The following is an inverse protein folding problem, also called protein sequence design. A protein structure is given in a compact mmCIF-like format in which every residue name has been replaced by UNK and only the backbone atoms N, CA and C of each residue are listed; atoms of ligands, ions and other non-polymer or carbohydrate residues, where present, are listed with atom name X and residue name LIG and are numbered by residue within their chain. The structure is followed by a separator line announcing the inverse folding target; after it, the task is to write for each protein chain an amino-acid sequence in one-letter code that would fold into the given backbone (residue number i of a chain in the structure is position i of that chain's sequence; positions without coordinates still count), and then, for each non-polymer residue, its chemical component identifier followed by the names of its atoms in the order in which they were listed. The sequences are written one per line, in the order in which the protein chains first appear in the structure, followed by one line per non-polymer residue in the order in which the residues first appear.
data_IF_882651799486
#
_entry.id   IF_882651799486
#
_cell.length_a   1.000
_cell.length_b   1.000
_cell.length_c   1.000
_cell.angle_alpha   90.00
_cell.angle_beta   90.00
_cell.angle_gamma   90.00
#
_symmetry.space_group_name_H-M   'P 1'
#
loop_
_entity.id
_entity.type
_entity.pdbx_description
1 polymer ?
#
# COMPACT_ATOMS: atom_id res chain seq x y z
N UNK A 1 16.62 17.48 4.87
CA UNK A 1 14.88 18.17 5.55
C UNK A 1 14.48 17.25 6.88
N UNK A 2 13.59 17.98 7.63
CA UNK A 2 13.09 17.82 8.75
C UNK A 2 11.60 16.85 8.10
N UNK A 3 11.48 15.72 9.21
CA UNK A 3 10.42 15.03 9.06
C UNK A 3 9.55 16.26 9.60
N UNK A 4 9.50 16.61 10.55
CA UNK A 4 8.65 17.48 11.01
C UNK A 4 8.00 19.27 10.27
N UNK A 5 8.90 19.27 8.67
CA UNK A 5 8.34 19.82 7.70
C UNK A 5 7.07 19.45 6.95
N UNK A 6 6.70 18.23 7.11
CA UNK A 6 5.71 17.55 6.75
C UNK A 6 4.62 17.45 7.86
N UNK A 7 4.75 18.38 8.50
CA UNK A 7 3.17 18.69 9.74
C UNK A 7 1.94 19.28 8.82
N UNK A 8 1.51 18.51 9.01
CA UNK A 8 -0.22 19.22 8.57
C UNK A 8 -0.85 19.02 9.85
N UNK A 9 -1.99 20.02 10.21
CA UNK A 9 -3.20 19.50 11.21
C UNK A 9 -4.02 18.83 10.46
N UNK A 10 -4.12 17.07 11.04
CA UNK A 10 -5.49 16.74 10.73
C UNK A 10 -6.34 16.02 11.83
N UNK A 11 -7.55 16.55 11.47
CA UNK A 11 -9.10 16.62 12.94
C UNK A 11 -9.09 14.92 12.41
N UNK A 12 -8.80 14.48 13.88
CA UNK A 12 -9.02 12.95 13.98
C UNK A 12 -10.66 12.26 13.32
N UNK A 13 -11.41 13.37 13.27
CA UNK A 13 -13.02 12.96 12.67
C UNK A 13 -13.07 13.10 11.00
N UNK A 14 -11.83 13.48 10.65
CA UNK A 14 -11.83 13.11 8.89
C UNK A 14 -11.13 11.87 8.68
N UNK A 15 -10.73 11.39 9.55
CA UNK A 15 -9.75 9.55 9.35
C UNK A 15 -10.99 9.01 9.02
N UNK A 16 -10.76 7.88 7.87
CA UNK A 16 -12.33 7.43 7.79
C UNK A 16 -12.12 5.81 8.73
N UNK A 17 -13.36 5.58 9.09
CA UNK A 17 -12.94 4.07 9.92
C UNK A 17 -13.71 3.26 9.21
N UNK A 18 -14.69 3.27 8.08
CA UNK A 18 -15.62 2.59 7.18
C UNK A 18 -15.05 2.78 5.70
N UNK A 19 -15.04 1.98 4.72
CA UNK A 19 -15.08 2.58 3.30
C UNK A 19 -16.42 3.20 2.98
N UNK A 20 -16.40 4.24 2.24
CA UNK A 20 -17.69 4.20 1.11
C UNK A 20 -18.69 3.16 0.85
N UNK A 21 -20.27 3.50 0.76
CA UNK A 21 -20.92 2.00 0.58
C UNK A 21 -20.54 1.44 -0.91
N UNK A 22 -20.37 2.44 -1.67
CA UNK A 22 -20.20 2.28 -3.63
C UNK A 22 -18.37 2.77 -3.66
N UNK A 23 -17.62 2.21 -3.99
CA UNK A 23 -16.31 1.98 -4.15
C UNK A 23 -15.76 3.23 -4.62
N UNK A 24 -16.61 3.52 -6.15
CA UNK A 24 -16.62 4.33 -6.85
C UNK A 24 -17.06 5.79 -6.25
N UNK A 25 -17.84 5.90 -5.84
CA UNK A 25 -18.70 7.03 -4.83
C UNK A 25 -17.72 7.75 -3.87
N UNK A 26 -16.36 7.69 -3.63
CA UNK A 26 -15.94 8.71 -2.94
C UNK A 26 -15.52 9.97 -3.77
N UNK A 27 -15.15 11.01 -3.10
CA UNK A 27 -14.24 11.99 -3.30
C UNK A 27 -13.42 11.95 -4.10
N UNK A 28 -13.42 12.58 -5.38
CA UNK A 28 -11.38 13.24 -5.77
C UNK A 28 -11.33 14.41 -5.90
N UNK A 29 -10.23 14.21 -5.49
CA UNK A 29 -9.38 15.70 -5.67
C UNK A 29 -8.57 15.69 -6.69
N UNK A 30 -8.62 16.42 -7.42
CA UNK A 30 -7.60 16.49 -9.01
C UNK A 30 -6.85 17.83 -8.12
N UNK A 31 -5.25 17.47 -8.61
CA UNK A 31 -4.18 18.50 -8.98
C UNK A 31 -3.66 18.25 -10.04
N UNK A 32 -3.88 19.53 -10.54
CA UNK A 32 -3.09 19.86 -12.20
C UNK A 32 -1.73 20.62 -11.78
N UNK A 33 -0.42 20.07 -11.87
CA UNK A 33 0.86 20.64 -11.70
C UNK A 33 1.14 21.42 -12.25
N UNK A 34 0.89 21.67 -14.09
CA UNK A 34 1.08 22.53 -14.77
C UNK A 34 0.25 23.80 -14.61
N UNK A 35 -1.16 23.93 -14.22
CA UNK A 35 -1.88 25.04 -14.16
C UNK A 35 -1.63 25.43 -12.79
N UNK A 36 -1.09 24.98 -11.82
CA UNK A 36 -1.48 24.40 -10.38
C UNK A 36 -2.97 25.08 -10.02
N UNK A 37 -3.42 24.52 -10.32
CA UNK A 37 -5.25 24.19 -10.05
C UNK A 37 -5.37 23.13 -9.43
N UNK A 38 -6.83 23.15 -8.72
CA UNK A 38 -7.31 22.41 -7.51
C UNK A 38 -8.87 22.62 -7.97
N UNK A 39 -9.35 20.70 -8.46
CA UNK A 39 -10.56 20.52 -8.94
C UNK A 39 -11.40 19.47 -7.98
N UNK A 40 -12.11 19.64 -7.56
CA UNK A 40 -13.44 18.54 -6.57
C UNK A 40 -14.37 17.98 -7.30
N UNK A 41 -14.11 16.76 -7.57
CA UNK A 41 -15.19 15.79 -8.04
C UNK A 41 -15.42 14.38 -7.58
N UNK A 42 -15.94 13.87 -8.16
CA UNK A 42 -16.37 12.40 -7.40
C UNK A 42 -15.40 11.21 -8.73
N UNK A 43 -15.19 10.07 -7.51
CA UNK A 43 -13.89 9.12 -8.18
C UNK A 43 -14.30 8.70 -9.66
N UNK A 44 -15.54 8.53 -9.95
CA UNK A 44 -15.82 8.32 -11.17
C UNK A 44 -15.47 9.23 -12.81
N UNK A 45 -15.20 10.51 -11.79
CA UNK A 45 -14.84 11.82 -12.86
C UNK A 45 -13.19 11.39 -13.52
N UNK A 46 -12.65 10.66 -13.36
CA UNK A 46 -11.41 9.61 -13.20
C UNK A 46 -11.22 9.58 -14.75
N UNK A 47 -12.19 9.30 -15.38
CA UNK A 47 -12.44 9.26 -16.98
C UNK A 47 -12.10 10.16 -17.60
N UNK A 48 -12.59 11.40 -16.84
CA UNK A 48 -12.07 12.54 -18.06
C UNK A 48 -10.58 13.05 -18.21
N UNK A 49 -9.75 12.52 -17.35
CA UNK A 49 -8.31 12.73 -17.21
C UNK A 49 -8.03 11.49 -18.26
N UNK A 50 -8.16 10.44 -18.39
CA UNK A 50 -7.73 9.69 -19.64
C UNK A 50 -7.70 9.38 -21.07
N UNK A 51 -6.83 9.53 -21.78
CA UNK A 51 -6.76 9.65 -23.34
C UNK A 51 -6.64 8.34 -23.97
N UNK A 52 -7.07 7.89 -24.73
CA UNK A 52 -6.44 6.48 -25.98
C UNK A 52 -5.27 6.51 -25.78
N UNK A 53 -4.32 5.44 -25.47
CA UNK A 53 -3.02 5.02 -25.58
C UNK A 53 -2.16 5.75 -23.84
N UNK A 54 -3.25 5.82 -23.45
CA UNK A 54 -2.55 6.27 -21.81
C UNK A 54 -2.54 4.80 -21.21
N UNK A 55 -1.52 4.69 -20.33
CA UNK A 55 -1.70 3.31 -19.43
C UNK A 55 -2.30 3.50 -18.02
N UNK A 56 -2.59 3.06 -17.77
CA UNK A 56 -2.81 2.52 -15.88
C UNK A 56 -1.96 1.23 -15.41
N UNK A 57 -1.49 1.57 -14.61
CA UNK A 57 -0.49 0.53 -13.93
C UNK A 57 -0.62 0.17 -12.30
N UNK A 58 -1.46 -1.38 -12.07
CA UNK A 58 -1.84 -1.51 -10.83
C UNK A 58 -1.42 -2.79 -9.97
N UNK A 59 -1.27 -2.29 -8.75
CA UNK A 59 -0.67 -3.24 -7.77
C UNK A 59 -1.73 -4.22 -7.60
N UNK A 60 -1.56 -5.90 -8.08
CA UNK A 60 -2.11 -6.83 -8.26
C UNK A 60 -2.37 -7.35 -6.74
N UNK A 61 -1.24 -7.19 -5.62
CA UNK A 61 -1.18 -7.90 -3.67
C UNK A 61 -2.47 -8.12 -3.80
N UNK A 62 -2.47 -8.90 -3.33
CA UNK A 62 -3.20 -9.32 -2.15
C UNK A 62 -3.13 -9.55 -0.74
N UNK A 63 -4.14 -9.54 -0.25
CA UNK A 63 -3.91 -9.07 1.63
C UNK A 63 -4.21 -10.37 1.83
N UNK A 64 -3.51 -11.44 3.17
CA UNK A 64 -3.45 -12.46 3.40
C UNK A 64 -4.28 -11.98 4.66
N UNK A 65 -4.77 -13.08 5.56
CA UNK A 65 -5.12 -13.09 6.84
C UNK A 65 -4.03 -12.91 8.03
N UNK A 66 -2.91 -12.41 7.89
CA UNK A 66 -1.57 -12.02 8.57
C UNK A 66 -1.78 -12.18 10.42
N UNK A 67 -2.97 -11.62 10.65
CA UNK A 67 -3.42 -11.28 11.98
C UNK A 67 -3.43 -12.63 12.87
N UNK A 68 -2.51 -13.30 13.48
CA UNK A 68 -2.97 -14.60 14.17
C UNK A 68 -3.23 -14.27 15.79
N UNK A 69 -4.65 -15.01 16.20
CA UNK A 69 -4.68 -14.93 17.93
C UNK A 69 -3.73 -16.16 18.45
N UNK A 70 -2.93 -16.70 19.10
CA UNK A 70 -2.84 -17.51 19.58
C UNK A 70 -2.14 -17.63 21.07
N UNK A 71 -2.01 -18.81 22.02
CA UNK A 71 -1.89 -18.50 23.45
C UNK A 71 -1.06 -19.84 23.66
N UNK A 72 -0.31 -19.83 25.16
CA UNK A 72 0.44 -20.99 25.35
C UNK A 72 -0.37 -21.96 25.84
N UNK A 73 -0.41 -23.38 25.54
CA UNK A 73 -1.56 -24.54 26.77
C UNK A 73 -1.28 -24.22 27.92
N UNK A 74 -0.01 -24.44 28.12
CA UNK A 74 0.64 -24.31 29.71
C UNK A 74 0.33 -23.45 30.97
N UNK A 75 0.05 -22.21 29.97
CA UNK A 75 0.04 -20.89 30.82
C UNK A 75 -1.51 -20.27 30.48
N UNK A 76 -1.81 -20.56 29.64
CA UNK A 76 -2.65 -19.82 29.12
C UNK A 76 -2.55 -18.53 28.12
N UNK A 77 -1.66 -17.93 28.52
CA UNK A 77 -1.08 -16.77 28.00
C UNK A 77 -1.09 -16.00 26.65
N UNK A 78 -1.32 -15.33 26.62
CA UNK A 78 -2.38 -14.36 25.23
C UNK A 78 -0.86 -14.23 24.10
N UNK A 79 -1.01 -14.49 23.27
CA UNK A 79 -0.07 -14.11 22.07
C UNK A 79 -0.78 -13.39 20.71
N UNK A 80 -0.26 -12.23 19.87
CA UNK A 80 -0.96 -11.97 18.61
C UNK A 80 1.10 -12.33 17.69
N UNK A 81 0.27 -13.02 16.95
CA UNK A 81 1.09 -12.48 15.58
C UNK A 81 0.79 -11.92 14.31
N UNK A 82 1.71 -11.05 14.05
CA UNK A 82 1.33 -10.56 12.39
C UNK A 82 2.47 -10.80 11.49
N UNK A 83 1.62 -12.30 10.71
CA UNK A 83 2.67 -12.39 9.74
C UNK A 83 3.29 -11.32 8.64
N UNK A 84 4.47 -11.29 8.56
CA UNK A 84 4.98 -9.80 7.17
C UNK A 84 5.80 -10.18 6.14
N UNK A 85 6.74 -11.22 6.26
CA UNK A 85 7.12 -11.93 5.25
C UNK A 85 7.47 -13.53 5.10
N UNK A 86 6.98 -14.10 4.17
CA UNK A 86 7.20 -15.48 4.39
C UNK A 86 8.98 -15.70 3.63
N UNK A 87 9.32 -16.72 4.65
CA UNK A 87 10.90 -16.78 4.43
C UNK A 87 11.22 -18.12 3.43
N UNK A 88 10.38 -19.14 3.78
CA UNK A 88 10.07 -20.27 3.30
C UNK A 88 8.77 -20.74 3.51
N UNK A 89 8.61 -22.47 3.11
CA UNK A 89 7.56 -23.35 3.07
C UNK A 89 6.56 -22.79 3.87
N UNK A 90 7.35 -23.01 5.50
CA UNK A 90 6.52 -22.61 6.70
C UNK A 90 7.43 -21.37 7.90
N UNK A 91 8.59 -20.79 7.61
CA UNK A 91 8.99 -20.02 8.63
C UNK A 91 8.55 -18.68 7.85
N UNK A 92 8.26 -18.11 8.73
CA UNK A 92 7.84 -16.21 8.61
C UNK A 92 8.86 -15.36 9.23
N UNK A 93 8.92 -14.30 9.27
CA UNK A 93 8.73 -13.20 9.81
C UNK A 93 7.91 -12.84 10.05
N UNK A 94 7.57 -12.21 11.54
CA UNK A 94 6.84 -11.50 12.19
C UNK A 94 6.99 -10.55 13.46
N UNK A 95 5.43 -9.48 13.25
CA UNK A 95 5.16 -8.74 14.16
C UNK A 95 4.72 -9.69 15.77
N UNK A 96 4.94 -9.88 16.80
CA UNK A 96 4.74 -10.40 17.63
C UNK A 96 4.22 -9.29 19.35
N UNK A 97 2.92 -9.32 20.05
CA UNK A 97 2.45 -8.53 20.76
C UNK A 97 1.90 -9.60 21.69
N UNK A 98 2.13 -9.66 23.26
CA UNK A 98 3.51 -9.18 23.53
C UNK A 98 5.07 -9.54 23.21
N UNK A 99 5.72 -8.59 22.44
CA UNK A 99 6.92 -8.89 22.56
C UNK A 99 8.15 -9.82 23.47
N UNK A 100 7.46 -9.25 24.78
CA UNK A 100 8.80 -9.79 26.18
C UNK A 100 8.40 -11.25 26.52
N UNK A 101 7.69 -11.89 26.21
CA UNK A 101 6.92 -12.83 25.85
C UNK A 101 7.10 -13.69 24.98
N UNK A 102 7.27 -13.49 24.29
CA UNK A 102 8.19 -14.07 22.72
C UNK A 102 9.22 -15.01 22.65
N UNK A 103 9.60 -15.62 23.63
CA UNK A 103 10.95 -15.97 23.89
C UNK A 103 11.06 -17.28 22.52
N UNK A 104 12.16 -17.86 22.24
CA UNK A 104 12.95 -18.64 21.53
C UNK A 104 12.65 -19.88 21.35
N UNK A 105 12.05 -20.78 21.37
CA UNK A 105 11.53 -22.05 21.53
C UNK A 105 10.03 -22.68 22.10
N UNK A 106 9.60 -21.24 22.22
CA UNK A 106 7.97 -21.57 22.86
C UNK A 106 7.41 -21.88 21.79
N UNK A 107 6.30 -22.57 21.76
CA UNK A 107 5.39 -23.09 21.04
C UNK A 107 4.11 -22.60 21.58
N UNK A 108 2.92 -21.73 20.76
CA UNK A 108 2.00 -20.55 20.89
C UNK A 108 0.75 -21.55 19.58
N UNK A 109 -0.24 -22.29 20.49
CA UNK A 109 -1.91 -22.69 19.59
C UNK A 109 -2.25 -21.63 19.00
N UNK A 110 -2.48 -21.82 17.76
CA UNK A 110 -3.22 -20.62 17.40
C UNK A 110 -4.81 -21.48 17.17
N UNK A 111 -5.00 -22.56 16.32
CA UNK A 111 -6.50 -23.37 16.26
C UNK A 111 -6.18 -24.72 16.60
N UNK A 112 -6.50 -25.32 16.28
CA UNK A 112 -6.76 -26.95 16.25
C UNK A 112 -5.30 -27.54 15.12
N UNK A 113 -5.80 -26.97 14.12
CA UNK A 113 -4.81 -27.27 12.96
C UNK A 113 -3.85 -26.36 12.98
N UNK A 114 -3.25 -25.14 13.25
CA UNK A 114 -2.39 -24.44 13.26
C UNK A 114 -1.28 -23.95 14.76
N UNK A 115 -0.31 -24.20 14.76
CA UNK A 115 0.48 -23.51 16.21
C UNK A 115 1.70 -22.64 15.25
N UNK A 116 2.52 -21.76 15.96
CA UNK A 116 3.88 -21.05 15.83
C UNK A 116 4.56 -21.58 16.91
N UNK A 117 5.54 -21.56 16.28
CA UNK A 117 6.51 -21.53 17.38
C UNK A 117 8.13 -20.81 16.74
N UNK A 118 8.38 -20.11 18.14
CA UNK A 118 9.59 -18.74 17.65
C UNK A 118 10.78 -19.76 17.67
N UNK A 119 11.63 -19.50 16.52
CA UNK A 119 12.87 -19.85 15.80
C UNK A 119 14.09 -18.67 16.52
N UNK A 120 13.51 -17.67 16.22
CA UNK A 120 14.83 -16.14 16.35
C UNK A 120 14.00 -15.42 16.58
N UNK A 121 14.69 -13.94 17.12
CA UNK A 121 14.88 -12.72 16.99
C UNK A 121 15.33 -11.54 15.87
N UNK A 122 14.69 -10.74 15.31
CA UNK A 122 15.23 -10.03 14.33
C UNK A 122 15.70 -8.54 15.19
N UNK A 123 16.54 -8.33 14.10
CA UNK A 123 17.28 -6.73 14.43
C UNK A 123 16.35 -5.50 15.05
N UNK A 124 15.28 -5.83 13.78
CA UNK A 124 14.16 -4.68 13.94
C UNK A 124 13.10 -5.25 15.39
N UNK A 125 13.66 -5.70 16.30
CA UNK A 125 12.66 -6.70 17.19
C UNK A 125 11.42 -7.08 16.74
N UNK A 126 11.27 -7.79 15.43
CA UNK A 126 10.37 -8.68 15.12
C UNK A 126 10.79 -10.20 15.50
N UNK A 127 10.40 -11.38 15.39
CA UNK A 127 10.37 -12.76 15.30
C UNK A 127 10.46 -13.31 14.17
N UNK A 128 11.31 -14.55 13.98
CA UNK A 128 11.33 -15.79 13.02
C UNK A 128 10.29 -16.79 13.97
N UNK A 129 9.16 -17.29 12.90
CA UNK A 129 8.51 -17.93 13.52
C UNK A 129 8.51 -19.17 12.58
N UNK A 130 8.06 -21.16 13.02
CA UNK A 130 8.02 -21.76 12.01
C UNK A 130 6.24 -21.70 12.20
N UNK A 131 5.28 -21.61 11.55
CA UNK A 131 3.94 -22.33 11.80
C UNK A 131 4.15 -23.49 11.37
N UNK A 132 3.35 -24.48 12.05
CA UNK A 132 2.99 -25.56 12.23
C UNK A 132 2.05 -26.12 11.87
N UNK A 133 1.76 -26.95 10.39
CA UNK A 133 0.06 -26.90 10.13
C UNK A 133 0.14 -28.53 9.33
N UNK A 134 -0.97 -28.95 8.73
CA UNK A 134 -1.16 -30.11 8.26
C UNK A 134 -2.02 -29.69 6.98
N UNK A 135 -1.74 -29.99 5.81
CA UNK A 135 -3.00 -29.31 4.82
C UNK A 135 -1.99 -28.33 4.05
N UNK A 136 -3.60 -27.73 3.27
CA UNK A 136 -2.82 -26.59 2.48
C UNK A 136 -3.16 -25.13 3.56
N UNK A 137 -2.39 -24.79 3.63
CA UNK A 137 -1.37 -23.40 4.61
C UNK A 137 -2.46 -22.23 4.12
N UNK A 138 -2.87 -21.88 3.31
CA UNK A 138 -3.77 -20.69 2.96
C UNK A 138 -4.85 -20.98 2.99
N UNK A 139 -6.02 -22.42 2.96
CA UNK A 139 -7.03 -22.15 3.78
C UNK A 139 -7.12 -22.35 5.59
N UNK A 140 -6.11 -23.09 6.11
CA UNK A 140 -6.01 -22.89 7.17
C UNK A 140 -5.88 -21.37 7.74
N UNK A 141 -5.02 -20.85 7.33
CA UNK A 141 -4.78 -19.61 7.27
C UNK A 141 -6.09 -18.36 7.29
N UNK A 142 -7.07 -19.04 6.20
CA UNK A 142 -8.07 -17.90 6.18
C UNK A 142 -9.08 -18.52 7.12
N UNK A 143 -9.00 -19.45 7.65
CA UNK A 143 -9.87 -20.01 8.75
C UNK A 143 -9.26 -19.40 9.96
N UNK A 144 -8.17 -19.15 10.70
CA UNK A 144 -7.74 -18.87 11.76
C UNK A 144 -7.03 -17.72 11.92
N UNK A 145 -6.81 -17.30 10.67
CA UNK A 145 -6.65 -15.35 10.31
C UNK A 145 -7.41 -14.31 10.53
N UNK A 146 -7.08 -12.88 10.63
CA UNK A 146 -7.79 -12.22 10.81
C UNK A 146 -7.42 -10.94 9.72
N UNK A 147 -7.64 -10.29 8.78
CA UNK A 147 -7.43 -9.31 8.13
C UNK A 147 -6.40 -7.85 8.63
N UNK A 148 -5.39 -7.78 8.61
CA UNK A 148 -4.39 -6.72 9.50
C UNK A 148 -4.63 -5.73 8.78
N UNK A 149 -6.22 -5.18 9.48
CA UNK A 149 -6.48 -3.66 9.38
C UNK A 149 -5.23 -3.02 10.34
N UNK A 150 -4.96 -1.95 9.33
CA UNK A 150 -4.26 -0.62 9.89
C UNK A 150 -4.70 -0.15 11.45
N UNK A 151 -3.46 0.29 12.67
CA UNK A 151 -4.00 0.50 13.86
C UNK A 151 -5.30 1.54 13.45
N UNK A 152 -5.21 2.60 13.15
CA UNK A 152 -6.29 3.46 13.01
C UNK A 152 -7.44 3.32 13.06
N UNK A 153 -7.97 1.98 12.44
CA UNK A 153 -8.82 1.84 11.66
C UNK A 153 -9.38 0.63 13.11
N UNK A 154 -10.79 1.21 13.52
CA UNK A 154 -10.93 0.79 15.41
C UNK A 154 -12.47 -0.15 15.32
N UNK A 155 -12.94 0.72 14.06
CA UNK A 155 -14.08 -0.41 13.41
C UNK A 155 -14.00 -1.67 12.74
N UNK A 156 -14.59 -3.01 13.41
CA UNK A 156 -14.23 -3.51 12.35
C UNK A 156 -15.44 -4.03 11.31
N UNK A 157 -16.46 -3.05 11.14
CA UNK A 157 -17.63 -3.58 10.33
C UNK A 157 -17.11 -3.48 9.02
N UNK A 158 -15.66 -3.17 8.36
CA UNK A 158 -15.75 -4.06 6.92
C UNK A 158 -15.59 -5.23 6.64
N UNK A 159 -16.19 -5.90 5.57
CA UNK A 159 -16.20 -7.44 5.33
C UNK A 159 -14.53 -7.44 5.11
N UNK A 160 -13.65 -8.80 4.90
CA UNK A 160 -12.55 -9.08 4.26
C UNK A 160 -12.39 -8.84 3.39
N UNK A 161 -13.45 -8.76 2.54
CA UNK A 161 -13.27 -8.37 0.53
C UNK A 161 -13.32 -6.82 0.51
N UNK A 162 -14.00 -6.21 1.26
CA UNK A 162 -13.65 -4.33 1.40
C UNK A 162 -12.14 -3.68 1.66
N UNK A 163 -11.50 -4.81 2.08
CA UNK A 163 -10.25 -4.47 2.23
C UNK A 163 -9.42 -5.19 0.83
N UNK A 164 -10.35 -5.56 0.25
CA UNK A 164 -9.37 -5.90 -1.36
C UNK A 164 -10.00 -5.06 -2.47
N UNK A 165 -8.77 -5.01 -3.55
CA UNK A 165 -8.84 -4.75 -4.88
C UNK A 165 -10.00 -5.36 -5.26
N UNK A 166 -10.70 -4.99 -6.44
CA UNK A 166 -11.67 -6.11 -7.14
C UNK A 166 -10.29 -6.65 -8.22
N UNK A 167 -9.48 -6.13 -8.69
CA UNK A 167 -8.07 -6.90 -9.17
C UNK A 167 -7.12 -7.70 -8.64
N UNK A 168 -7.24 -7.66 -7.09
CA UNK A 168 -6.14 -8.48 -6.19
C UNK A 168 -6.45 -9.85 -6.56
N UNK A 169 -4.97 -10.65 -6.73
CA UNK A 169 -5.03 -11.21 -7.05
C UNK A 169 -4.14 -12.97 -6.54
N UNK A 170 -2.61 -11.86 -6.20
CA UNK A 170 -1.30 -12.59 -5.58
C UNK A 170 -1.22 -12.61 -4.18
N UNK A 171 -1.48 -13.55 -3.36
CA UNK A 171 -1.74 -13.33 -1.84
C UNK A 171 0.29 -13.37 -1.79
N UNK A 172 0.06 -12.55 -0.57
CA UNK A 172 1.56 -11.94 0.34
C UNK A 172 1.77 -10.58 0.94
N UNK A 173 0.84 -9.98 0.79
CA UNK A 173 0.64 -8.63 1.30
C UNK A 173 0.38 -8.46 2.97
N UNK A 174 0.76 -7.72 3.55
CA UNK A 174 -0.09 -6.94 4.73
C UNK A 174 -0.91 -6.23 5.13
N UNK A 175 -0.69 -5.80 3.83
CA UNK A 175 -1.71 -4.32 3.84
C UNK A 175 -2.32 -4.07 2.40
N UNK A 176 -3.61 -3.54 2.36
CA UNK A 176 -4.28 -3.69 0.46
C UNK A 176 -3.32 -2.14 -0.20
N UNK A 177 -2.64 -1.91 -1.54
CA UNK A 177 -2.62 -1.01 -1.87
C UNK A 177 -4.17 -0.31 -1.93
N UNK A 178 -4.48 0.89 -1.41
CA UNK A 178 -5.59 0.98 -0.90
C UNK A 178 -6.00 2.39 -2.24
N UNK A 179 -5.30 2.59 -2.74
CA UNK A 179 -5.63 3.64 -3.68
C UNK A 179 -6.70 2.79 -4.75
N UNK A 180 -6.27 1.48 -4.96
CA UNK A 180 -7.17 0.21 -5.68
C UNK A 180 -8.63 0.55 -5.41
N UNK A 181 -8.75 0.37 -4.09
CA UNK A 181 -10.21 0.29 -3.39
C UNK A 181 -11.20 1.12 -4.10
N UNK A 182 -10.93 2.37 -4.49
CA UNK A 182 -11.64 2.91 -5.63
C UNK A 182 -12.36 2.36 -6.54
N UNK A 183 -11.52 1.58 -7.18
CA UNK A 183 -11.73 0.58 -8.61
C UNK A 183 -13.13 -0.06 -8.61
N UNK A 184 -13.77 0.28 -9.57
CA UNK A 184 -14.91 -0.99 -9.79
C UNK A 184 -14.61 -1.88 -10.94
N UNK A 185 -14.99 -2.96 -11.55
CA UNK A 185 -14.43 -3.95 -12.35
C UNK A 185 -15.58 -2.80 -13.87
N UNK A 186 -16.46 -2.59 -13.61
CA UNK A 186 -16.93 -1.63 -14.42
C UNK A 186 -16.52 -0.61 -14.76
N UNK A 187 -15.60 0.37 -13.92
CA UNK A 187 -14.89 1.77 -14.07
C UNK A 187 -13.99 1.22 -14.84
N UNK A 188 -13.40 -0.20 -14.17
CA UNK A 188 -11.91 -0.48 -14.96
C UNK A 188 -11.88 -0.97 -16.37
N UNK A 189 -13.41 -1.67 -16.96
CA UNK A 189 -13.78 -2.10 -18.23
C UNK A 189 -14.43 -0.71 -18.94
N UNK A 190 -14.74 0.37 -18.34
CA UNK A 190 -15.36 1.61 -18.80
C UNK A 190 -13.86 1.88 -19.35
N UNK A 191 -12.60 2.24 -18.54
CA UNK A 191 -10.91 2.33 -19.05
C UNK A 191 -10.49 2.03 -20.10
N UNK A 192 -10.54 1.36 -19.91
CA UNK A 192 -10.60 0.45 -21.41
C UNK A 192 -10.98 0.85 -22.80
N UNK A 193 -12.36 0.99 -22.81
CA UNK A 193 -12.96 1.18 -23.75
C UNK A 193 -12.56 2.35 -24.21
N UNK A 194 -11.65 3.52 -23.43
CA UNK A 194 -11.49 4.51 -23.79
C UNK A 194 -9.63 4.91 -24.68
N UNK A 195 -9.67 3.32 -24.44
CA UNK A 195 -7.96 2.97 -25.20
C UNK A 195 -7.08 2.90 -24.50
N UNK A 196 -7.19 2.56 -23.15
CA UNK A 196 -6.24 2.96 -22.02
C UNK A 196 -5.73 1.67 -21.59
N UNK A 197 -4.92 1.25 -22.35
CA UNK A 197 -4.05 -0.13 -21.54
C UNK A 197 -4.11 -0.30 -19.65
N UNK A 198 -4.66 -1.40 -19.20
CA UNK A 198 -4.49 -1.76 -17.83
C UNK A 198 -3.20 -2.59 -17.71
N UNK A 199 -1.88 -2.23 -16.95
CA UNK A 199 -0.41 -3.17 -16.62
C UNK A 199 -0.97 -3.39 -15.13
N UNK A 200 -0.40 -4.81 -14.89
CA UNK A 200 -0.49 -5.34 -13.44
C UNK A 200 0.62 -5.05 -13.02
N UNK A 201 1.08 -5.04 -12.10
CA UNK A 201 2.99 -4.74 -11.35
C UNK A 201 2.37 -5.72 -9.89
N UNK A 202 3.05 -5.88 -9.13
CA UNK A 202 3.00 -6.87 -8.14
C UNK A 202 4.05 -5.92 -6.95
N UNK A 203 3.41 -5.75 -5.62
CA UNK A 203 4.42 -5.04 -4.22
C UNK A 203 3.57 -5.59 -3.46
N UNK A 204 4.57 -6.37 -2.45
CA UNK A 204 3.73 -6.66 -0.93
C UNK A 204 4.18 -5.75 -0.32
N UNK A 205 3.09 -5.06 0.29
CA UNK A 205 2.86 -4.04 1.20
C UNK A 205 3.40 -4.47 2.93
N UNK A 206 4.57 -4.28 3.30
CA UNK A 206 5.03 -4.79 4.65
C UNK A 206 4.15 -3.94 5.68
N UNK A 207 4.52 -4.19 6.55
CA UNK A 207 4.23 -3.19 8.19
C UNK A 207 4.89 -1.85 8.19
N UNK A 208 6.29 -1.69 7.59
CA UNK A 208 6.63 -0.68 7.79
C UNK A 208 5.84 0.47 7.13
N UNK A 209 4.96 0.73 6.27
CA UNK A 209 4.31 2.02 6.08
C UNK A 209 3.24 2.25 6.64
N UNK A 210 2.77 1.42 8.14
CA UNK A 210 2.23 1.84 9.14
C UNK A 210 3.24 2.34 10.02
N UNK A 211 4.49 2.20 10.23
CA UNK A 211 5.50 3.04 11.35
C UNK A 211 5.33 4.04 11.42
N UNK A 212 5.24 4.98 12.23
CA UNK A 212 5.86 6.53 11.98
C UNK A 212 7.34 6.61 11.35
N UNK A 213 7.65 7.38 10.76
CA UNK A 213 9.00 8.42 10.59
C UNK A 213 9.13 8.47 12.22
N UNK A 214 10.43 7.86 13.00
CA UNK A 214 10.82 8.80 14.05
C UNK A 214 12.28 9.11 13.88
N UNK A 215 12.77 9.42 13.10
CA UNK A 215 13.96 9.97 13.12
C UNK A 215 13.58 11.57 12.31
N UNK A 216 14.38 12.65 13.27
CA UNK A 216 14.18 14.01 12.80
C UNK A 216 14.27 14.20 11.93
N UNK A 217 15.37 14.13 11.28
CA UNK A 217 15.85 13.89 9.43
C UNK A 217 15.61 13.35 8.83
N UNK A 218 14.90 13.52 7.36
CA UNK A 218 14.22 12.56 6.49
C UNK A 218 15.36 11.51 5.94
N UNK A 219 16.49 12.13 5.98
CA UNK A 219 18.08 11.65 5.16
C UNK A 219 18.39 10.41 6.43
N UNK A 220 18.15 10.44 7.29
CA UNK A 220 18.39 9.27 8.27
C UNK A 220 17.60 8.35 8.41
N UNK A 221 15.88 8.32 7.50
CA UNK A 221 15.57 7.33 7.55
C UNK A 221 15.69 6.38 6.64
N UNK A 222 15.47 5.20 6.91
CA UNK A 222 15.86 3.97 5.99
C UNK A 222 14.92 2.82 5.78
N UNK A 223 14.03 2.83 4.19
CA UNK A 223 13.39 2.68 4.02
C UNK A 223 13.08 0.72 4.52
N UNK A 224 11.68 0.10 4.73
CA UNK A 224 11.73 -0.93 4.57
C UNK A 224 11.72 -1.83 3.34
N UNK A 225 12.63 -2.63 3.62
CA UNK A 225 12.51 -3.28 1.99
C UNK A 225 11.42 -4.36 1.59
N UNK A 226 10.63 -4.31 0.37
CA UNK A 226 9.41 -4.62 0.21
C UNK A 226 9.55 -5.29 -0.89
N UNK A 227 9.12 -6.69 -1.20
CA UNK A 227 9.40 -7.25 -2.64
C UNK A 227 8.14 -6.77 -3.66
N UNK A 228 8.84 -6.60 -4.71
CA UNK A 228 7.83 -6.45 -5.60
C UNK A 228 8.89 -6.90 -7.46
N UNK A 229 7.32 -7.17 -8.26
CA UNK A 229 7.47 -7.49 -9.34
C UNK A 229 6.92 -6.97 -10.13
N UNK A 230 7.72 -6.59 -11.42
CA UNK A 230 7.09 -6.15 -13.16
C UNK A 230 7.91 -7.08 -14.01
N UNK A 231 7.14 -7.93 -14.70
CA UNK A 231 6.86 -9.14 -15.45
C UNK A 231 7.35 -8.28 -17.31
N UNK A 232 8.15 -9.20 -17.46
CA UNK A 232 8.25 -8.51 -19.79
C UNK A 232 6.95 -8.00 -20.12
N UNK A 233 5.97 -8.65 -19.73
CA UNK A 233 4.18 -8.30 -20.76
C UNK A 233 4.17 -6.83 -20.05
N UNK A 234 4.63 -6.64 -19.06
CA UNK A 234 4.29 -5.14 -17.96
C UNK A 234 5.36 -4.01 -18.79
N UNK A 235 6.59 -4.16 -18.62
CA UNK A 235 7.34 -3.30 -19.32
C UNK A 235 7.21 -3.15 -20.25
N UNK A 236 7.07 -4.30 -21.50
CA UNK A 236 6.80 -3.86 -22.62
C UNK A 236 6.02 -3.16 -23.17
N UNK A 237 4.57 -3.37 -22.76
CA UNK A 237 3.11 -2.45 -22.90
C UNK A 237 3.20 -1.33 -21.82
N UNK A 238 4.25 -0.71 -21.10
CA UNK A 238 4.55 0.56 -20.66
C UNK A 238 5.14 1.08 -21.29
N UNK A 239 6.84 0.47 -21.90
CA UNK A 239 7.41 1.23 -22.67
C UNK A 239 6.71 1.60 -24.35
N UNK A 240 6.09 0.39 -24.72
CA UNK A 240 5.59 1.00 -26.15
C UNK A 240 4.39 1.83 -25.61
N UNK A 241 3.76 2.15 -25.27
CA UNK A 241 2.77 3.42 -24.56
C UNK A 241 3.67 4.41 -24.44
N UNK A 242 4.37 4.80 -23.76
CA UNK A 242 5.21 6.36 -23.93
C UNK A 242 5.85 6.50 -24.86
N UNK A 243 6.52 5.51 -25.77
CA UNK A 243 6.92 5.54 -27.18
C UNK A 243 5.81 6.05 -28.35
N UNK A 244 4.89 6.00 -27.81
CA UNK A 244 3.46 6.25 -28.84
C UNK A 244 3.56 7.84 -28.21
N UNK A 245 3.18 8.18 -26.89
CA UNK A 245 3.23 9.77 -26.14
C UNK A 245 2.30 9.65 -25.11
N UNK A 246 1.62 8.06 -24.86
CA UNK A 246 0.31 7.71 -24.00
C UNK A 246 1.56 8.24 -22.69
N UNK A 247 0.42 8.37 -21.73
CA UNK A 247 0.90 8.50 -20.34
C UNK A 247 0.80 7.36 -18.97
N UNK A 248 1.46 8.08 -18.05
CA UNK A 248 1.94 6.38 -17.43
C UNK A 248 1.35 6.93 -15.71
N UNK A 249 -0.04 6.57 -15.66
CA UNK A 249 -1.11 6.93 -14.06
C UNK A 249 -0.65 5.40 -13.27
N UNK A 250 -0.43 5.80 -12.22
CA UNK A 250 0.30 4.66 -11.44
C UNK A 250 -1.00 4.83 -10.08
N UNK A 251 -1.73 3.71 -10.31
CA UNK A 251 -2.76 3.17 -8.76
C UNK A 251 -1.92 3.14 -7.59
N UNK A 252 -1.85 4.14 -7.01
CA UNK A 252 -1.20 4.17 -5.34
C UNK A 252 0.52 4.60 -5.37
N UNK A 253 0.80 4.53 -4.17
CA UNK A 253 2.63 4.70 -4.36
C UNK A 253 2.90 3.52 -4.38
N UNK A 254 2.12 2.24 -4.29
CA UNK A 254 2.96 0.96 -4.31
C UNK A 254 3.40 0.45 -5.93
N UNK A 255 2.37 1.32 -7.11
CA UNK A 255 2.21 1.15 -7.97
C UNK A 255 3.16 1.87 -8.74
N UNK A 256 3.84 3.54 -8.06
CA UNK A 256 4.71 4.23 -8.27
C UNK A 256 6.00 4.11 -7.81
N UNK A 257 5.82 3.00 -6.63
CA UNK A 257 7.24 2.63 -5.74
C UNK A 257 7.99 1.73 -6.96
N UNK A 258 6.94 0.68 -6.78
CA UNK A 258 7.54 -0.63 -8.02
C UNK A 258 7.97 0.17 -9.60
N UNK A 259 7.31 1.02 -10.39
CA UNK A 259 7.62 1.27 -11.51
C UNK A 259 9.49 2.40 -11.42
N UNK A 260 9.37 2.83 -10.29
CA UNK A 260 10.89 3.80 -9.94
C UNK A 260 11.76 2.78 -9.67
N UNK A 261 11.39 1.65 -9.45
CA UNK A 261 12.71 0.70 -8.99
C UNK A 261 12.85 0.09 -9.80
N UNK A 262 11.99 -0.17 -10.93
CA UNK A 262 12.77 -0.71 -12.11
C UNK A 262 12.80 -0.53 -13.23
N UNK A 263 12.86 1.07 -13.22
CA UNK A 263 13.26 2.08 -14.53
C UNK A 263 14.64 2.69 -14.10
N UNK A 264 15.15 2.29 -15.32
CA UNK A 264 16.78 3.01 -15.61
C UNK A 264 16.74 4.46 -15.73
N UNK A 265 17.78 4.83 -15.59
CA UNK A 265 17.71 6.75 -16.04
C UNK A 265 17.43 7.17 -17.35
N UNK A 266 17.52 6.38 -18.35
CA UNK A 266 16.94 6.56 -19.86
C UNK A 266 15.36 6.42 -19.82
N UNK A 267 14.70 6.30 -18.67
CA UNK A 267 13.15 5.65 -18.55
C UNK A 267 12.66 4.81 -18.82
N UNK A 268 13.37 3.84 -19.00
CA UNK A 268 12.65 2.31 -19.84
C UNK A 268 12.80 1.50 -18.08
N UNK A 269 11.11 1.02 -18.91
CA UNK A 269 11.12 0.23 -17.40
C UNK A 269 11.84 -1.55 -17.91
N UNK A 270 12.01 -1.72 -16.85
CA UNK A 270 12.60 -3.53 -17.19
C UNK A 270 11.75 -3.98 -16.41
N UNK A 271 11.84 -5.61 -16.94
CA UNK A 271 11.38 -6.80 -16.07
C UNK A 271 12.56 -6.85 -15.31
N UNK A 272 11.81 -7.08 -13.68
CA UNK A 272 12.30 -7.47 -12.54
C UNK A 272 11.69 -7.77 -11.79
N UNK A 273 12.08 -8.68 -10.62
CA UNK A 273 11.70 -9.50 -9.59
C UNK A 273 12.59 -9.43 -8.45
N UNK A 274 12.17 -8.78 -6.96
CA UNK A 274 13.24 -8.54 -6.24
C UNK A 274 12.75 -7.92 -4.80
N UNK A 275 13.62 -7.34 -4.26
CA UNK A 275 13.00 -5.80 -3.12
C UNK A 275 13.54 -4.63 -3.78
N UNK A 276 12.56 -3.65 -3.17
CA UNK A 276 12.75 -2.52 -3.36
C UNK A 276 12.90 -1.90 -1.52
N UNK A 277 13.62 -0.88 -1.13
CA UNK A 277 13.87 -0.21 -0.57
C UNK A 277 13.61 1.37 -1.13
N UNK A 278 12.63 1.72 -2.36
CA UNK A 278 13.38 3.54 -2.60
C UNK A 278 12.25 3.89 -1.80
N UNK A 279 12.99 4.91 -1.56
CA UNK A 279 12.53 5.91 -0.62
C UNK A 279 12.82 7.57 -1.48
N UNK A 280 11.05 7.91 -1.98
CA UNK A 280 11.15 8.80 -2.78
C UNK A 280 10.67 9.96 -1.88
N UNK A 281 11.33 11.27 -2.09
CA UNK A 281 11.02 12.49 -1.03
C UNK A 281 11.41 13.71 -2.28
N UNK A 282 11.15 14.73 -2.01
CA UNK A 282 11.06 15.88 -2.60
C UNK A 282 12.56 16.26 -3.28
N UNK A 283 12.12 16.64 -4.94
CA UNK A 283 13.91 16.25 -5.33
C UNK A 283 13.93 15.13 -6.23
N UNK A 284 13.09 14.20 -5.92
CA UNK A 284 13.65 13.18 -6.68
C UNK A 284 12.68 13.23 -7.94
N UNK A 285 13.44 12.70 -8.88
CA UNK A 285 12.90 12.91 -10.45
C UNK A 285 12.42 11.92 -11.34
N UNK A 286 11.27 11.44 -11.27
CA UNK A 286 10.18 10.70 -11.68
C UNK A 286 10.89 10.24 -12.96
N UNK A 287 11.30 8.92 -13.37
CA UNK A 287 11.44 7.86 -14.46
C UNK A 287 10.40 7.53 -15.07
N UNK A 288 9.28 6.93 -14.70
CA UNK A 288 8.49 6.37 -15.71
C UNK A 288 7.14 7.03 -15.22
N UNK A 289 7.04 7.53 -13.66
CA UNK A 289 5.39 7.97 -13.34
C UNK A 289 5.32 9.09 -13.88
N UNK A 290 4.17 9.60 -14.84
CA UNK A 290 3.66 10.79 -15.19
C UNK A 290 1.91 11.27 -14.29
N UNK A 291 1.34 10.60 -13.89
CA UNK A 291 0.23 10.79 -13.24
C UNK A 291 0.40 9.88 -11.68
N UNK A 292 -0.28 10.55 -10.85
CA UNK A 292 -0.77 9.48 -9.53
C UNK A 292 -2.07 9.81 -9.15
N UNK A 293 -2.82 8.69 -8.65
CA UNK A 293 -3.87 7.89 -8.53
C UNK A 293 -3.28 7.49 -6.78
N UNK A 294 -4.07 8.55 -5.65
CA UNK A 294 -3.35 8.40 -4.34
C UNK A 294 -4.54 8.27 -3.03
N UNK A 295 -4.66 7.95 -2.00
CA UNK A 295 -5.46 8.32 -1.41
C UNK A 295 -4.31 9.55 -0.39
N UNK A 296 -5.28 10.17 0.68
CA UNK A 296 -5.21 11.66 1.65
C UNK A 296 -3.71 10.40 2.80
N UNK A 297 -2.91 11.00 2.83
CA UNK A 297 -1.66 10.29 3.80
C UNK A 297 -1.49 10.96 5.28
N UNK A 298 -0.71 10.24 6.42
CA UNK A 298 -0.71 10.81 7.39
C UNK A 298 0.05 11.98 7.59
N UNK A 299 0.09 13.19 8.47
CA UNK A 299 1.41 14.28 8.70
C UNK A 299 2.71 13.02 8.85
N UNK A 300 4.08 14.12 8.36
CA UNK A 300 5.00 13.41 8.71
C UNK A 300 5.59 11.79 8.03
N UNK A 301 5.01 11.22 7.27
CA UNK A 301 4.84 10.12 6.62
C UNK A 301 6.15 9.77 5.48
N UNK A 302 6.62 9.06 5.37
CA UNK A 302 6.84 8.41 3.80
C UNK A 302 6.38 8.92 2.61
N UNK A 303 5.27 8.51 2.64
CA UNK A 303 4.15 8.51 1.85
C UNK A 303 3.41 10.30 1.34
N UNK A 304 3.40 10.94 2.30
CA UNK A 304 3.48 12.30 2.23
C UNK A 304 4.53 13.07 1.55
N UNK A 305 6.01 12.46 1.71
CA UNK A 305 7.02 12.74 1.21
C UNK A 305 6.93 12.49 -0.18
N UNK A 306 6.78 11.53 -0.20
CA UNK A 306 6.59 10.78 -1.54
C UNK A 306 6.17 11.38 -2.89
N UNK A 307 4.22 11.68 -2.49
CA UNK A 307 3.53 12.67 -3.05
C UNK A 307 3.81 14.24 -3.30
N UNK A 308 5.10 14.39 -2.31
CA UNK A 308 5.19 15.91 -2.35
C UNK A 308 6.53 15.88 -3.16
N UNK A 309 7.09 15.10 -3.55
CA UNK A 309 8.74 14.91 -4.43
C UNK A 309 7.32 14.67 -6.23
N UNK A 310 6.11 15.01 -6.37
CA UNK A 310 5.41 15.28 -7.62
C UNK A 310 5.37 16.43 -8.01
N UNK A 311 5.49 17.20 -6.74
CA UNK A 311 5.27 18.99 -7.12
C UNK A 311 6.23 19.38 -6.22
N UNK A 312 6.47 20.55 -5.51
CA UNK A 312 6.45 20.90 -3.81
C UNK A 312 5.88 20.47 -3.01
N UNK A 313 6.78 20.43 -1.83
CA UNK A 313 6.10 19.91 -0.55
C UNK A 313 5.34 21.61 0.00
N UNK A 314 5.39 22.41 -0.20
CA UNK A 314 4.47 23.61 -0.58
C UNK A 314 3.43 23.65 -0.84
N UNK A 315 3.07 23.36 -2.58
CA UNK A 315 2.08 23.20 -2.76
C UNK A 315 1.28 21.65 -2.44
N UNK A 316 1.99 20.63 -1.99
CA UNK A 316 1.32 19.88 -1.63
C UNK A 316 0.46 19.76 -0.03
N UNK A 317 1.57 20.86 0.85
CA UNK A 317 0.74 20.96 2.48
C UNK A 317 -0.23 21.72 1.80
N UNK A 318 -0.61 23.01 0.59
CA UNK A 318 -1.28 23.71 0.42
C UNK A 318 -2.51 22.96 0.12
N UNK A 319 -2.38 21.75 -0.62
CA UNK A 319 -3.71 20.56 -1.35
C UNK A 319 -4.14 19.97 0.20
N UNK A 320 -3.08 19.84 0.90
CA UNK A 320 -3.79 18.74 2.23
C UNK A 320 -4.75 19.88 3.16
N UNK A 321 -4.37 20.90 3.29
CA UNK A 321 -5.04 22.14 3.61
C UNK A 321 -6.54 22.31 3.22
N UNK A 322 -6.26 22.55 2.20
CA UNK A 322 -8.06 22.85 0.94
C UNK A 322 -8.49 21.09 1.68
N UNK A 323 -7.92 20.33 1.23
CA UNK A 323 -8.73 18.92 1.66
C UNK A 323 -9.15 18.74 3.22
N UNK A 324 -8.82 19.62 3.99
CA UNK A 324 -9.00 19.51 5.86
C UNK A 324 -10.48 20.48 5.46
N UNK A 325 -10.16 21.53 5.28
CA UNK A 325 -11.46 22.16 5.11
C UNK A 325 -12.41 22.07 4.14
N UNK A 326 -12.26 21.24 3.14
CA UNK A 326 -13.31 20.92 2.71
C UNK A 326 -13.53 19.33 3.17
N UNK A 327 -13.52 19.21 4.13
CA UNK A 327 -13.37 17.33 4.89
C UNK A 327 -13.80 16.90 4.38
N UNK A 328 -12.66 16.43 2.89
CA UNK A 328 -12.20 15.09 2.65
C UNK A 328 -12.03 14.01 3.86
N UNK A 329 -12.01 12.78 3.17
CA UNK A 329 -11.90 11.53 4.52
C UNK A 329 -10.43 11.23 4.16
N UNK A 330 -9.95 10.95 4.92
CA UNK A 330 -8.06 10.74 5.14
C UNK A 330 -8.18 9.29 4.80
N UNK A 331 -7.01 8.52 4.70
CA UNK A 331 -6.62 7.29 4.52
C UNK A 331 -7.14 6.20 3.93
N UNK A 332 -7.30 4.97 4.36
CA UNK A 332 -7.67 3.52 3.53
C UNK A 332 -8.42 3.78 2.90
N UNK A 333 -9.61 4.14 3.79
CA UNK A 333 -11.01 4.36 3.34
C UNK A 333 -11.67 5.43 2.86
N UNK A 334 -10.46 6.56 2.99
CA UNK A 334 -10.49 8.11 2.51
C UNK A 334 -11.19 8.26 1.14
N UNK A 335 -10.82 8.93 0.60
CA UNK A 335 -11.21 9.84 -0.77
C UNK A 335 -9.75 10.12 -1.32
N UNK A 336 -9.94 10.09 -2.57
CA UNK A 336 -9.30 9.63 -3.29
C UNK A 336 -8.61 11.14 -4.10
N UNK A 337 -7.09 11.33 -4.57
CA UNK A 337 -6.20 12.25 -5.17
C UNK A 337 -6.14 11.87 -6.29
N UNK A 338 -5.80 12.71 -7.53
CA UNK A 338 -5.32 12.38 -8.59
C UNK A 338 -4.30 13.65 -8.52
N UNK A 339 -2.97 13.47 -9.26
CA UNK A 339 -2.07 14.23 -9.13
C UNK A 339 -1.54 14.20 -10.95
N UNK A 340 -2.11 15.08 -11.27
CA UNK A 340 -1.81 15.09 -13.10
C UNK A 340 -0.37 16.14 -13.59
#
# INVERSE_FOLDING_TARGET
MKTSDFFYDLPKELIAQSPAAVRSASRLLVYDRANKTIRDGVFTDILDYFRPGDVLVRNITRVIPARLHAYREDTGGAMEFLLLRRLDENRWECLVRPGRRAKTGLTFKISDELSATILDSTEDGGRIVRLNYDGVFEEILDRAGEMPLPPYITERTAGKERYQTVYAKENGSAAAPTAGLHFTTELLDDIRKKGVTIVDVLLHVGLGTFRPVSEDNVEDHHMHSEYCECSEEAARAINEARARGGRVFAVGTTSCRTLESVTDDEGIVHAKKGWTDIFITPGYKFKAVDKLITNFHLPESTLLMLVSALCTREEMLDIYKHAVEEKYRFFSFGDAMLIL
#
